data_IF_656492298766
#
_entry.id   IF_656492298766
#
_cell.length_a   1.000
_cell.length_b   1.000
_cell.length_c   1.000
_cell.angle_alpha   90.00
_cell.angle_beta   90.00
_cell.angle_gamma   90.00
#
_symmetry.space_group_name_H-M   'P 1'
#
loop_
_entity.id
_entity.type
_entity.pdbx_description
1 polymer ?
#
# COMPACT_ATOMS: atom_id res chain seq x y z
N UNK A 1 -33.16 9.93 -0.97
CA UNK A 1 -31.91 10.34 -1.74
C UNK A 1 -30.92 9.38 -2.10
N UNK A 2 -30.30 9.66 -0.60
CA UNK A 2 -28.73 8.76 -0.65
C UNK A 2 -28.78 6.87 -0.30
N UNK A 3 -30.21 6.58 -0.03
CA UNK A 3 -30.28 5.22 -0.16
C UNK A 3 -31.02 4.85 -1.30
N UNK A 4 -32.06 5.32 -1.77
CA UNK A 4 -32.91 5.38 -3.17
C UNK A 4 -31.99 5.09 -4.24
N UNK A 5 -30.67 6.01 -4.38
CA UNK A 5 -29.63 5.38 -5.74
C UNK A 5 -28.69 4.99 -5.00
N UNK A 6 -28.68 3.90 -3.83
CA UNK A 6 -28.20 2.99 -3.52
C UNK A 6 -28.40 1.48 -4.05
N UNK A 7 -30.29 1.31 -3.47
CA UNK A 7 -30.67 0.09 -4.25
C UNK A 7 -31.04 0.38 -5.63
N UNK A 8 -30.64 0.90 -6.13
CA UNK A 8 -30.63 0.59 -7.68
C UNK A 8 -29.64 0.39 -8.14
N UNK A 9 -28.45 0.60 -7.66
CA UNK A 9 -26.47 0.10 -8.06
C UNK A 9 -26.38 -1.23 -7.90
N UNK A 10 -25.69 -1.92 -8.91
CA UNK A 10 -25.52 -3.15 -9.09
C UNK A 10 -24.07 -3.46 -8.44
N UNK A 11 -24.22 -4.16 -7.50
CA UNK A 11 -22.81 -4.56 -6.14
C UNK A 11 -22.42 -3.20 -5.59
N UNK A 12 -23.15 -2.51 -4.92
CA UNK A 12 -22.54 -1.13 -4.25
C UNK A 12 -21.60 -1.45 -3.90
N UNK A 13 -20.26 -0.65 -3.22
CA UNK A 13 -19.26 -0.38 -2.73
C UNK A 13 -19.18 0.64 -1.28
N UNK A 14 -19.90 0.39 -0.08
CA UNK A 14 -19.66 1.26 0.99
C UNK A 14 -18.33 1.90 1.42
N UNK A 15 -17.99 3.04 1.57
CA UNK A 15 -16.53 3.07 2.12
C UNK A 15 -16.88 3.97 3.21
N UNK A 16 -16.66 4.19 4.40
CA UNK A 16 -16.54 4.64 5.76
C UNK A 16 -14.92 5.49 5.80
N UNK A 17 -14.83 6.57 5.90
CA UNK A 17 -13.77 7.14 5.99
C UNK A 17 -13.66 8.55 6.94
N UNK A 18 -13.54 8.58 8.66
CA UNK A 18 -12.57 7.32 8.90
C UNK A 18 -14.06 6.31 9.93
N UNK A 19 -13.41 4.83 10.21
CA UNK A 19 -14.27 4.32 11.00
C UNK A 19 -14.11 4.63 12.51
N UNK A 20 -12.82 5.38 12.87
CA UNK A 20 -12.46 5.74 14.06
C UNK A 20 -13.06 6.65 14.66
N UNK A 21 -13.45 7.91 13.46
CA UNK A 21 -14.59 9.00 14.26
C UNK A 21 -15.90 8.36 13.68
N UNK A 22 -16.40 7.31 13.63
CA UNK A 22 -17.52 6.64 13.75
C UNK A 22 -17.86 6.50 15.21
N UNK A 23 -17.08 5.42 15.50
CA UNK A 23 -16.68 4.79 17.30
C UNK A 23 -16.63 6.36 18.33
N UNK A 24 -15.70 6.70 17.68
CA UNK A 24 -15.70 8.03 18.50
C UNK A 24 -16.97 8.86 18.78
N UNK A 25 -17.28 8.93 17.68
CA UNK A 25 -18.90 9.73 18.07
C UNK A 25 -19.97 9.19 18.57
N UNK A 26 -20.13 7.96 17.82
CA UNK A 26 -20.98 6.97 18.81
C UNK A 26 -21.08 6.44 20.44
N UNK A 27 -19.81 6.93 21.08
CA UNK A 27 -19.16 6.64 22.23
C UNK A 27 -19.18 5.19 22.69
N UNK A 28 -18.67 4.28 21.04
CA UNK A 28 -18.55 2.90 21.41
C UNK A 28 -17.29 2.80 21.34
N UNK A 29 -16.10 2.57 21.84
CA UNK A 29 -14.66 2.79 21.66
C UNK A 29 -14.69 1.31 22.32
N UNK A 30 -15.66 0.78 23.63
CA UNK A 30 -15.32 -0.55 23.77
C UNK A 30 -16.49 -1.78 23.03
N UNK A 31 -17.17 -1.24 22.62
CA UNK A 31 -18.52 -1.75 21.83
C UNK A 31 -18.19 -2.04 19.79
N UNK A 32 -16.67 -1.19 19.83
CA UNK A 32 -16.41 -0.96 18.72
C UNK A 32 -16.70 -2.22 17.85
N UNK A 33 -16.04 -3.50 18.38
CA UNK A 33 -15.69 -4.67 17.77
C UNK A 33 -17.04 -5.61 17.50
N UNK A 34 -18.29 -5.52 18.06
CA UNK A 34 -19.82 -5.70 18.44
C UNK A 34 -20.46 -5.45 17.02
N UNK A 35 -20.26 -3.81 17.38
CA UNK A 35 -21.08 -2.69 16.02
C UNK A 35 -20.04 -3.15 14.67
N UNK A 36 -18.86 -3.16 14.45
CA UNK A 36 -18.24 -3.93 13.03
C UNK A 36 -19.05 -5.30 12.93
N UNK A 37 -18.87 -5.69 13.92
CA UNK A 37 -19.08 -7.73 13.38
C UNK A 37 -21.19 -7.33 12.71
N UNK A 38 -21.78 -7.07 13.66
CA UNK A 38 -23.19 -6.35 12.95
C UNK A 38 -22.97 -5.99 11.49
N UNK A 39 -22.38 -4.88 11.27
CA UNK A 39 -22.23 -4.18 9.98
C UNK A 39 -21.49 -5.17 8.69
N UNK A 40 -20.77 -5.86 9.64
CA UNK A 40 -20.22 -6.42 8.56
C UNK A 40 -21.26 -7.95 7.91
N UNK A 41 -21.88 -8.16 8.70
CA UNK A 41 -23.15 -9.26 8.32
C UNK A 41 -24.18 -8.73 8.01
N UNK A 42 -24.66 -7.16 8.13
CA UNK A 42 -25.27 -6.72 7.49
C UNK A 42 -25.00 -6.26 5.60
N UNK A 43 -23.92 -5.83 5.49
CA UNK A 43 -23.55 -5.76 4.28
C UNK A 43 -23.04 -7.23 3.52
N UNK A 44 -23.13 -8.28 4.19
CA UNK A 44 -23.13 -9.26 3.36
C UNK A 44 -24.42 -9.46 2.85
N UNK A 45 -25.62 -9.72 4.03
CA UNK A 45 -26.65 -10.30 3.74
C UNK A 45 -27.16 -9.20 2.57
N UNK A 46 -26.81 -8.25 2.19
CA UNK A 46 -27.30 -7.20 1.48
C UNK A 46 -26.55 -7.20 0.25
N UNK A 47 -25.52 -8.12 0.11
CA UNK A 47 -24.74 -8.22 -1.03
C UNK A 47 -23.56 -7.32 -1.45
N UNK A 48 -23.52 -6.15 -0.57
CA UNK A 48 -22.19 -5.21 -0.89
C UNK A 48 -21.47 -5.14 -0.23
N UNK A 49 -20.53 -4.50 -0.81
CA UNK A 49 -18.79 -4.49 -0.26
C UNK A 49 -18.67 -3.30 0.54
N UNK A 50 -17.83 -3.77 1.70
CA UNK A 50 -17.39 -2.58 2.91
C UNK A 50 -15.95 -2.24 3.04
N UNK A 51 -15.60 -1.08 2.92
CA UNK A 51 -14.47 -0.65 2.99
C UNK A 51 -14.22 0.63 4.44
N UNK A 52 -13.26 0.23 5.59
CA UNK A 52 -13.20 0.82 6.39
C UNK A 52 -12.24 1.22 6.46
N UNK A 53 -11.50 3.06 6.83
CA UNK A 53 -10.62 3.16 6.98
C UNK A 53 -10.09 3.62 8.33
N UNK A 54 -9.18 2.95 8.76
CA UNK A 54 -8.72 3.29 10.09
C UNK A 54 -7.55 4.46 9.87
N UNK A 55 -7.43 4.97 11.10
CA UNK A 55 -5.80 5.93 11.14
C UNK A 55 -4.65 6.14 12.15
N UNK A 56 -5.39 4.42 12.68
CA UNK A 56 -4.29 3.63 13.11
C UNK A 56 -3.49 2.88 12.96
N UNK A 57 -2.48 2.21 13.21
CA UNK A 57 -0.96 1.85 12.29
C UNK A 57 -0.76 0.94 13.45
N UNK A 58 -1.82 0.19 14.68
CA UNK A 58 -1.44 -1.06 15.85
C UNK A 58 -2.69 -1.57 14.92
N UNK A 59 -2.12 -3.16 15.46
CA UNK A 59 -3.09 -4.26 15.42
C UNK A 59 -4.50 -3.56 15.92
N UNK A 60 -5.85 -4.17 15.56
CA UNK A 60 -6.87 -3.50 16.36
C UNK A 60 -7.94 -4.74 16.40
N UNK A 61 -8.67 -4.85 17.20
CA UNK A 61 -9.89 -5.92 17.31
C UNK A 61 -10.45 -5.99 15.85
N UNK A 62 -10.91 -4.81 15.01
CA UNK A 62 -11.38 -4.75 13.74
C UNK A 62 -10.18 -5.48 12.77
N UNK A 63 -8.83 -6.10 13.30
CA UNK A 63 -8.31 -6.82 12.07
C UNK A 63 -8.91 -8.39 12.34
N UNK A 64 -9.45 -8.80 13.35
CA UNK A 64 -9.76 -10.00 13.66
C UNK A 64 -10.93 -10.54 12.72
N UNK A 65 -11.93 -9.52 12.67
CA UNK A 65 -13.17 -9.44 12.30
C UNK A 65 -13.35 -9.59 10.65
N UNK A 66 -12.51 -8.06 10.33
CA UNK A 66 -12.86 -8.65 8.72
C UNK A 66 -12.10 -9.23 8.32
N UNK A 67 -12.89 -9.73 6.24
CA UNK A 67 -11.57 -10.68 5.63
C UNK A 67 -10.37 -10.29 5.00
N UNK A 68 -10.41 -8.82 5.27
CA UNK A 68 -9.27 -8.13 4.40
C UNK A 68 -8.70 -7.05 4.94
N UNK A 69 -7.33 -6.69 5.29
CA UNK A 69 -6.39 -5.57 6.05
C UNK A 69 -5.34 -5.04 5.09
N UNK A 70 -5.22 -4.14 4.58
CA UNK A 70 -4.37 -3.65 4.07
C UNK A 70 -3.94 -1.99 4.86
N UNK A 71 -2.55 -2.02 4.90
CA UNK A 71 -2.49 -0.99 5.55
C UNK A 71 -1.10 0.14 4.42
N UNK A 72 -1.52 0.95 4.70
CA UNK A 72 -0.76 2.15 4.09
C UNK A 72 0.76 2.86 4.99
N UNK A 73 1.61 3.04 4.46
CA UNK A 73 2.61 3.07 5.33
C UNK A 73 3.71 4.11 4.69
N UNK A 74 4.39 4.65 5.18
CA UNK A 74 5.27 5.87 4.55
C UNK A 74 6.76 4.94 5.32
N UNK A 75 7.66 4.80 4.45
CA UNK A 75 9.05 3.85 4.50
C UNK A 75 9.92 5.06 4.14
N UNK A 76 11.30 5.27 5.41
CA UNK A 76 12.38 5.98 4.70
C UNK A 76 13.36 5.22 4.03
N UNK A 77 14.31 5.78 2.65
CA UNK A 77 14.89 4.98 2.03
C UNK A 77 15.90 6.02 2.38
N UNK A 78 17.33 5.23 3.02
CA UNK A 78 18.46 6.09 2.93
C UNK A 78 19.06 5.48 1.60
N UNK A 79 19.75 6.35 1.30
CA UNK A 79 21.02 6.32 0.18
C UNK A 79 22.59 5.25 0.77
N UNK A 80 22.42 4.06 0.15
CA UNK A 80 23.68 3.09 0.09
C UNK A 80 24.48 4.09 -0.88
N UNK A 81 25.93 3.85 -0.44
CA UNK A 81 27.35 4.41 -0.69
C UNK A 81 27.80 3.40 -1.29
N UNK A 82 27.39 3.66 -3.12
CA UNK A 82 27.82 2.75 -3.84
C UNK A 82 29.46 2.95 -3.81
N UNK A 83 30.09 1.64 -3.56
CA UNK A 83 31.25 2.28 -3.31
C UNK A 83 32.03 2.10 -2.42
N UNK A 84 31.24 2.15 -0.80
CA UNK A 84 31.78 2.71 0.43
C UNK A 84 32.28 3.58 0.46
N UNK A 85 32.30 5.17 -0.14
CA UNK A 85 32.26 6.30 0.28
C UNK A 85 31.13 6.68 0.56
N UNK A 86 30.90 7.26 1.62
CA UNK A 86 30.07 7.96 2.39
C UNK A 86 30.65 9.77 1.96
N UNK A 87 30.63 10.21 0.24
CA UNK A 87 30.10 11.17 0.07
C UNK A 87 28.72 12.01 0.79
N UNK A 88 29.26 13.35 1.27
CA UNK A 88 28.34 14.25 1.29
C UNK A 88 27.23 14.40 2.60
N UNK A 89 27.00 15.00 3.30
CA UNK A 89 26.27 15.12 4.24
C UNK A 89 24.76 15.55 3.32
N UNK A 90 24.55 15.26 1.83
CA UNK A 90 23.28 14.74 1.12
C UNK A 90 22.97 13.69 0.76
N UNK A 91 22.83 12.91 1.66
CA UNK A 91 22.51 11.34 1.60
C UNK A 91 20.73 11.71 1.75
N UNK A 92 20.18 12.42 1.17
CA UNK A 92 18.74 12.98 1.36
C UNK A 92 17.76 11.24 1.76
N UNK A 93 17.31 11.50 2.88
CA UNK A 93 16.08 9.87 2.99
C UNK A 93 15.46 10.60 2.14
N UNK A 94 14.23 9.61 1.50
CA UNK A 94 13.41 9.39 0.40
C UNK A 94 12.17 8.81 0.90
N UNK A 95 11.35 9.30 1.62
CA UNK A 95 9.94 8.82 1.79
C UNK A 95 9.61 7.63 0.60
N UNK A 96 9.04 6.51 1.03
CA UNK A 96 8.43 5.63 -0.12
C UNK A 96 6.92 5.54 0.77
N UNK A 97 6.10 5.58 -0.28
CA UNK A 97 4.85 4.52 0.14
C UNK A 97 4.59 3.37 -0.55
N UNK A 98 4.39 2.48 0.73
CA UNK A 98 4.15 1.23 0.58
C UNK A 98 2.80 0.47 1.06
N UNK A 99 2.18 -0.04 0.02
CA UNK A 99 0.87 -0.31 0.95
C UNK A 99 1.19 -2.48 1.25
N UNK A 100 0.51 -2.54 1.82
CA UNK A 100 0.79 -4.04 2.56
C UNK A 100 -0.28 -4.56 2.86
N UNK A 101 -0.68 -5.64 2.13
CA UNK A 101 -1.68 -6.39 2.35
C UNK A 101 -1.71 -7.70 3.05
N UNK A 102 -2.08 -7.45 4.54
CA UNK A 102 -2.05 -7.89 5.48
C UNK A 102 -2.63 -9.16 5.91
N UNK A 103 -4.05 -9.10 5.69
CA UNK A 103 -5.12 -10.38 5.66
C UNK A 103 -5.65 -10.14 4.19
N UNK A 104 -6.15 -11.08 3.53
CA UNK A 104 -6.76 -11.53 2.52
C UNK A 104 -7.75 -13.04 2.61
N UNK A 105 -8.68 -12.86 2.99
CA UNK A 105 -9.67 -14.10 3.09
C UNK A 105 -9.80 -14.54 1.35
N UNK A 106 -9.88 -16.16 0.96
CA UNK A 106 -10.35 -16.51 0.18
C UNK A 106 -9.30 -16.23 -1.57
N UNK A 107 -7.76 -15.37 -1.49
CA UNK A 107 -7.51 -14.91 -2.42
C UNK A 107 -6.00 -15.25 -1.84
N UNK A 108 -5.59 -15.96 -3.29
CA UNK A 108 -3.89 -16.35 -3.18
C UNK A 108 -3.13 -14.67 -3.26
N UNK A 109 -2.17 -14.55 -2.18
CA UNK A 109 -1.44 -13.55 -2.61
C UNK A 109 0.02 -13.69 -2.80
N UNK A 110 0.48 -13.34 -4.21
CA UNK A 110 1.89 -13.93 -4.61
C UNK A 110 2.59 -12.91 -4.46
N UNK A 111 2.35 -11.41 -3.65
CA UNK A 111 3.61 -10.70 -3.32
C UNK A 111 2.36 -9.97 -1.98
N UNK A 112 3.37 -9.63 -0.61
CA UNK A 112 2.80 -9.11 0.19
C UNK A 112 2.53 -7.40 0.29
N UNK A 113 3.47 -6.99 -0.08
CA UNK A 113 3.85 -5.09 -0.20
C UNK A 113 3.93 -4.81 -1.51
N UNK A 114 3.45 -3.67 -1.75
CA UNK A 114 3.66 -3.01 -3.00
C UNK A 114 4.06 -1.29 -2.93
N UNK A 115 5.51 -0.80 -3.37
CA UNK A 115 5.51 0.63 -3.90
C UNK A 115 3.96 1.24 -4.74
N UNK A 116 3.55 2.56 -4.04
CA UNK A 116 2.80 3.19 -4.51
C UNK A 116 2.85 4.61 -4.66
N UNK A 117 2.11 5.41 -5.51
CA UNK A 117 2.30 6.84 -5.56
C UNK A 117 1.22 7.77 -5.40
N UNK A 118 1.01 8.79 -5.10
CA UNK A 118 -0.31 9.55 -5.22
C UNK A 118 -0.11 10.81 -6.67
N UNK A 119 0.76 10.40 -7.28
CA UNK A 119 1.04 11.38 -8.64
C UNK A 119 -0.55 11.98 -8.96
N UNK A 120 -0.43 13.35 -9.06
CA UNK A 120 -1.34 14.25 -9.51
C UNK A 120 -3.02 13.74 -8.79
N UNK A 121 -2.84 13.17 -7.57
CA UNK A 121 -3.87 12.79 -6.97
C UNK A 121 -4.53 11.61 -7.40
N UNK A 122 -3.80 10.45 -8.14
CA UNK A 122 -3.91 9.45 -8.19
C UNK A 122 -3.26 7.94 -7.53
N UNK A 123 -3.99 7.02 -6.96
CA UNK A 123 -3.35 6.02 -6.56
C UNK A 123 -2.91 5.07 -7.56
N UNK A 124 -1.71 5.31 -7.57
CA UNK A 124 -1.17 3.80 -8.77
C UNK A 124 0.33 3.05 -8.02
N UNK A 125 -0.23 1.88 -8.04
CA UNK A 125 1.19 1.05 -7.32
C UNK A 125 1.84 0.88 -8.74
N UNK A 126 2.83 0.01 -8.28
CA UNK A 126 3.95 -0.44 -9.03
C UNK A 126 3.91 -2.07 -8.84
N UNK A 127 4.18 -2.65 -10.64
CA UNK A 127 3.64 -3.92 -10.66
C UNK A 127 5.20 -4.60 -9.15
N UNK A 128 5.53 -6.05 -9.09
CA UNK A 128 5.91 -6.85 -8.91
C UNK A 128 7.32 -6.47 -9.61
N UNK A 129 8.46 -6.92 -9.18
CA UNK A 129 9.84 -6.47 -9.96
C UNK A 129 9.95 -8.09 -10.67
N UNK A 130 9.87 -8.08 -11.54
CA UNK A 130 10.03 -8.99 -12.40
C UNK A 130 11.62 -9.31 -12.47
N UNK A 131 12.40 -10.10 -11.74
CA UNK A 131 13.93 -9.93 -12.95
C UNK A 131 13.65 -10.71 -14.28
N UNK A 132 13.92 -9.56 -15.04
CA UNK A 132 14.38 -10.17 -16.09
C UNK A 132 16.16 -10.76 -16.21
N UNK A 133 16.00 -12.29 -16.20
CA UNK A 133 17.42 -12.83 -16.49
C UNK A 133 17.72 -11.72 -17.57
N UNK A 134 19.06 -11.50 -17.18
CA UNK A 134 19.70 -10.60 -17.74
C UNK A 134 19.99 -11.49 -19.32
N UNK A 135 20.16 -10.60 -20.21
CA UNK A 135 20.31 -11.05 -21.62
C UNK A 135 21.65 -11.70 -21.46
N UNK A 136 22.28 -12.60 -21.83
CA UNK A 136 23.29 -13.24 -22.02
C UNK A 136 24.26 -12.37 -22.29
N UNK A 137 25.01 -11.38 -22.14
CA UNK A 137 25.65 -10.42 -22.36
C UNK A 137 26.86 -10.88 -22.78
N UNK A 138 26.28 -10.52 -24.42
CA UNK A 138 27.67 -11.06 -25.49
C UNK A 138 29.05 -10.18 -25.18
N UNK A 139 30.28 -10.60 -24.73
CA UNK A 139 31.44 -9.99 -24.88
C UNK A 139 31.18 -8.91 -26.21
N UNK A 140 31.58 -7.89 -26.02
CA UNK A 140 31.87 -6.77 -27.15
C UNK A 140 33.54 -7.25 -27.75
N UNK A 141 33.22 -7.44 -29.30
CA UNK A 141 34.55 -7.67 -29.82
C UNK A 141 35.36 -5.93 -29.33
N UNK A 142 37.16 -7.18 -28.60
CA UNK A 142 37.85 -5.83 -28.37
C UNK A 142 37.90 -4.95 -29.53
N UNK A 143 38.10 -4.16 -29.47
CA UNK A 143 38.47 -3.14 -30.37
C UNK A 143 38.96 -1.69 -29.96
N UNK A 144 40.51 -1.16 -30.29
CA UNK A 144 41.48 -0.97 -29.26
C UNK A 144 41.29 0.33 -28.41
N UNK A 145 42.09 0.45 -27.66
CA UNK A 145 42.32 1.42 -26.57
C UNK A 145 41.87 2.83 -27.19
N UNK A 146 40.96 3.74 -26.32
CA UNK A 146 41.43 5.15 -25.97
C UNK A 146 40.79 5.23 -24.23
N UNK A 147 42.51 5.11 -23.39
CA UNK A 147 42.07 5.89 -22.35
C UNK A 147 42.04 7.92 -22.58
N UNK A 148 40.64 8.08 -21.80
CA UNK A 148 40.61 9.37 -21.56
C UNK A 148 40.43 9.71 -20.39
N UNK A 149 41.47 10.32 -19.10
CA UNK A 149 41.32 10.89 -18.37
C UNK A 149 40.95 12.21 -18.21
N UNK A 150 39.63 12.67 -18.02
CA UNK A 150 39.63 13.74 -17.67
C UNK A 150 38.96 14.27 -16.41
N UNK A 151 40.11 14.50 -15.35
CA UNK A 151 39.58 15.29 -13.46
C UNK A 151 39.03 16.53 -13.85
N UNK A 152 37.84 17.12 -13.38
CA UNK A 152 37.72 18.68 -13.19
C UNK A 152 36.89 18.61 -11.65
N UNK A 153 37.32 18.98 -11.33
CA UNK A 153 36.98 19.39 -9.64
C UNK A 153 35.67 19.43 -9.07
#
# INVERSE_FOLDING_TARGET
MLYEDAEEMDNPVVVIDSWDAVLNYANLKDQGAALTQSLCELCHEVGTHLILVSETADQTPLDFIVDGVVTLSDMEIRGEAVGGQVYSEQLSSRTMRLIELNKLRGVKREQKSYVFTLHNGRFQSFPPYAVHAASKLKPVPEKAFFTLFVFEL
#
